data_IF_584725912785
#
_entry.id   IF_584725912785
#
_cell.length_a   1.000
_cell.length_b   1.000
_cell.length_c   1.000
_cell.angle_alpha   90.00
_cell.angle_beta   90.00
_cell.angle_gamma   90.00
#
_symmetry.space_group_name_H-M   'P 1'
#
loop_
_entity.id
_entity.type
_entity.pdbx_description
1 polymer ?
#
# COMPACT_ATOMS: atom_id res chain seq x y z
N UNK A 1 -16.77 -1.45 33.92
CA UNK A 1 -16.21 -2.55 33.35
C UNK A 1 -14.30 -2.21 32.63
N UNK A 2 -14.56 -1.51 31.44
CA UNK A 2 -13.51 -1.37 30.71
C UNK A 2 -12.45 -0.58 32.02
N UNK A 3 -12.59 0.51 32.72
CA UNK A 3 -12.11 1.31 33.72
C UNK A 3 -11.38 0.53 35.13
N UNK A 4 -11.66 0.04 35.15
CA UNK A 4 -11.13 -1.41 35.98
C UNK A 4 -9.52 -2.31 35.71
N UNK A 5 -10.32 -2.77 34.37
CA UNK A 5 -9.65 -3.80 33.68
C UNK A 5 -8.01 -2.89 33.32
N UNK A 6 -8.13 -1.36 32.86
CA UNK A 6 -6.96 -0.72 32.57
C UNK A 6 -6.06 -0.34 34.01
N UNK A 7 -6.74 -0.17 34.38
CA UNK A 7 -6.10 -0.02 35.94
C UNK A 7 -5.72 -0.89 36.62
N UNK A 8 -5.81 -2.18 36.86
CA UNK A 8 -4.76 -3.63 36.56
C UNK A 8 -4.26 -4.08 35.39
N UNK A 9 -4.20 -3.47 34.38
CA UNK A 9 -2.93 -3.74 33.17
C UNK A 9 -1.94 -2.98 33.69
N UNK A 10 -2.49 -1.59 33.90
CA UNK A 10 -1.17 -0.65 34.46
C UNK A 10 -0.47 -0.84 35.74
N UNK A 11 -0.99 -1.59 36.82
CA UNK A 11 -1.03 -1.82 38.08
C UNK A 11 0.11 -3.29 37.67
N UNK A 12 -0.38 -4.26 37.16
CA UNK A 12 0.67 -5.42 36.93
C UNK A 12 1.48 -4.99 36.10
N UNK A 13 1.95 -3.68 34.61
CA UNK A 13 2.57 -3.44 33.98
C UNK A 13 3.64 -2.60 35.03
N UNK A 14 3.16 -1.91 35.93
CA UNK A 14 4.17 -0.97 36.95
C UNK A 14 5.36 -2.07 37.95
N UNK A 15 4.29 -3.07 38.86
CA UNK A 15 5.20 -4.32 39.11
C UNK A 15 5.91 -5.01 38.36
N UNK A 16 6.15 -5.00 36.82
CA UNK A 16 6.97 -5.90 36.10
C UNK A 16 6.63 -7.18 35.79
N UNK A 17 4.80 -7.61 36.11
CA UNK A 17 4.06 -9.37 35.98
C UNK A 17 3.68 -8.43 34.48
N UNK A 18 3.56 -7.62 34.01
CA UNK A 18 3.11 -7.62 32.45
C UNK A 18 3.45 -6.76 31.80
N UNK A 19 3.29 -6.94 30.35
CA UNK A 19 3.83 -6.01 29.57
C UNK A 19 2.67 -5.16 28.88
N UNK A 20 2.97 -3.89 29.40
CA UNK A 20 1.64 -2.85 28.47
C UNK A 20 2.12 -2.19 27.40
N UNK A 21 1.53 -2.12 26.32
CA UNK A 21 1.81 -1.59 25.03
C UNK A 21 0.84 -1.24 24.54
N UNK A 22 0.80 0.18 24.84
CA UNK A 22 -0.22 1.33 24.44
C UNK A 22 -0.28 1.67 22.94
N UNK A 23 -1.40 1.47 21.96
CA UNK A 23 -1.72 2.01 20.41
C UNK A 23 -2.46 2.83 20.64
N UNK A 24 -2.01 3.72 19.94
CA UNK A 24 -2.87 4.84 19.08
C UNK A 24 -3.62 4.48 17.54
N UNK A 25 -4.75 4.86 17.87
CA UNK A 25 -5.86 4.25 16.64
C UNK A 25 -6.20 5.56 15.65
N UNK A 26 -6.50 6.85 16.54
CA UNK A 26 -6.57 8.15 16.38
C UNK A 26 -6.16 9.08 16.32
N UNK A 27 -6.39 10.40 15.98
CA UNK A 27 -5.62 12.01 16.53
C UNK A 27 -6.46 11.99 17.89
N UNK A 28 -7.12 11.25 18.70
CA UNK A 28 -7.16 11.49 20.38
C UNK A 28 -5.85 11.84 20.99
N UNK A 29 -6.18 12.60 22.05
CA UNK A 29 -4.99 13.15 22.81
C UNK A 29 -4.57 11.95 23.74
N UNK A 30 -3.58 11.38 23.69
CA UNK A 30 -2.88 10.53 24.98
C UNK A 30 -3.31 10.46 26.57
N UNK A 31 -3.78 10.04 27.50
CA UNK A 31 -3.81 10.03 28.90
C UNK A 31 -2.59 10.37 29.17
N UNK A 32 -2.62 11.43 30.36
CA UNK A 32 -1.33 11.90 30.54
C UNK A 32 -0.03 10.76 31.39
N UNK A 33 -1.12 9.89 32.01
CA UNK A 33 -0.39 8.76 32.55
C UNK A 33 0.27 7.91 31.52
N UNK A 34 0.02 7.61 30.02
CA UNK A 34 0.40 6.76 29.09
C UNK A 34 1.77 7.66 28.38
N UNK A 35 1.98 8.96 28.60
CA UNK A 35 2.41 10.21 28.09
C UNK A 35 4.13 9.61 28.35
N UNK A 36 4.35 9.11 29.12
CA UNK A 36 5.67 8.45 29.74
C UNK A 36 6.48 7.42 29.07
N UNK A 37 4.60 6.45 28.80
CA UNK A 37 5.63 5.50 27.91
C UNK A 37 5.62 5.04 26.22
N UNK A 38 6.48 4.26 25.95
CA UNK A 38 6.71 4.35 24.36
C UNK A 38 5.42 3.58 23.93
N UNK A 39 4.36 4.26 22.93
CA UNK A 39 3.47 3.69 21.86
C UNK A 39 3.58 3.12 21.12
N UNK A 40 2.85 2.66 20.88
CA UNK A 40 2.60 2.67 18.97
C UNK A 40 1.63 2.93 18.21
N UNK A 41 1.94 3.93 17.55
CA UNK A 41 1.32 4.99 16.99
C UNK A 41 0.86 4.51 15.51
N UNK A 42 -0.61 3.86 15.24
CA UNK A 42 -0.82 3.28 14.06
C UNK A 42 -1.34 4.66 13.14
N UNK A 43 -2.32 5.63 13.99
CA UNK A 43 -2.79 6.52 13.01
C UNK A 43 -1.72 6.98 12.17
N UNK A 44 -0.44 7.82 12.65
CA UNK A 44 0.52 8.07 11.88
C UNK A 44 1.25 7.25 11.54
N UNK A 45 1.61 5.97 11.59
CA UNK A 45 2.45 5.20 10.47
C UNK A 45 1.78 4.13 9.89
N UNK A 46 0.54 4.12 9.95
CA UNK A 46 -0.38 3.15 9.31
C UNK A 46 -0.39 1.24 10.02
N UNK A 47 -1.38 0.86 10.18
CA UNK A 47 -1.40 -0.29 10.81
C UNK A 47 -0.36 -1.17 10.01
N UNK A 48 -0.03 -1.44 9.54
CA UNK A 48 1.49 -2.26 8.98
C UNK A 48 3.01 -2.09 9.30
N UNK A 49 3.09 -1.04 9.73
CA UNK A 49 4.14 -0.72 10.33
C UNK A 49 4.05 -0.77 12.03
N UNK A 50 2.83 -0.53 11.95
CA UNK A 50 2.68 -0.78 13.92
C UNK A 50 2.35 -2.08 14.17
N UNK A 51 2.08 -3.15 12.91
CA UNK A 51 1.86 -4.36 13.50
C UNK A 51 3.25 -4.97 13.66
N UNK A 52 4.16 -4.68 13.30
CA UNK A 52 5.69 -4.91 13.00
C UNK A 52 6.19 -4.51 14.15
N UNK A 53 6.02 -3.42 14.32
CA UNK A 53 6.77 -2.61 15.48
C UNK A 53 6.13 -3.79 17.21
N UNK A 54 4.68 -3.70 16.75
CA UNK A 54 3.82 -4.66 18.09
C UNK A 54 4.65 -6.60 18.12
N UNK A 55 4.47 -6.93 16.88
CA UNK A 55 6.06 -8.27 16.49
C UNK A 55 7.45 -8.05 17.61
N UNK A 56 8.13 -6.92 17.40
CA UNK A 56 9.32 -6.52 17.37
C UNK A 56 9.24 -6.27 19.34
N UNK A 57 8.86 -5.78 19.75
CA UNK A 57 8.33 -5.71 21.35
C UNK A 57 8.34 -6.69 22.06
N UNK A 58 6.98 -7.49 21.63
CA UNK A 58 6.39 -8.72 21.96
C UNK A 58 7.86 -9.59 21.90
N UNK A 59 8.23 -10.12 20.78
CA UNK A 59 9.48 -10.98 21.15
C UNK A 59 10.60 -10.54 21.85
N UNK A 60 10.74 -8.88 22.23
CA UNK A 60 11.99 -8.72 22.97
C UNK A 60 13.14 -8.22 21.65
N UNK A 61 12.59 -8.17 20.39
CA UNK A 61 13.84 -7.66 19.90
C UNK A 61 13.67 -6.32 19.44
N UNK A 62 14.33 -5.52 20.18
CA UNK A 62 14.24 -3.86 20.46
C UNK A 62 15.55 -3.25 18.58
N UNK A 63 15.63 -3.64 17.59
CA UNK A 63 15.92 -3.25 16.98
C UNK A 63 14.54 -2.86 15.54
N UNK A 64 14.04 -1.58 16.30
CA UNK A 64 13.62 -0.95 15.59
C UNK A 64 15.07 0.08 14.91
N UNK A 65 15.20 -0.57 13.70
CA UNK A 65 15.57 -0.05 12.60
C UNK A 65 14.54 0.66 12.05
N UNK A 66 14.00 1.96 12.08
CA UNK A 66 13.57 2.15 10.85
C UNK A 66 14.20 2.27 9.33
N UNK A 67 14.12 0.93 8.59
CA UNK A 67 13.97 0.59 7.37
C UNK A 67 12.87 1.21 6.65
N UNK A 68 13.64 2.21 6.20
CA UNK A 68 12.48 3.08 4.90
C UNK A 68 12.37 2.54 3.92
N UNK A 69 11.94 1.05 4.46
CA UNK A 69 11.02 0.20 3.27
C UNK A 69 9.66 0.90 3.78
N UNK A 70 8.94 1.93 3.06
CA UNK A 70 7.73 2.34 2.71
C UNK A 70 7.02 0.30 3.10
N UNK A 71 6.28 0.71 3.24
CA UNK A 71 5.41 -0.83 3.50
C UNK A 71 3.90 -0.82 2.40
N UNK A 72 4.11 -1.06 1.22
CA UNK A 72 2.90 -1.33 0.66
C UNK A 72 2.50 -2.13 0.61
N UNK A 73 0.64 -2.16 1.06
CA UNK A 73 -0.30 -2.87 1.04
C UNK A 73 -0.73 -3.90 0.02
N UNK A 74 -0.12 -2.66 -1.36
CA UNK A 74 -0.39 -3.47 -2.87
C UNK A 74 0.56 -3.69 -3.41
N UNK A 75 1.04 -5.04 -4.18
CA UNK A 75 2.17 -5.20 -5.24
C UNK A 75 1.37 -5.65 -6.01
N UNK A 76 2.00 -5.34 -7.31
CA UNK A 76 1.73 -5.67 -8.59
C UNK A 76 2.84 -6.82 -9.33
N UNK A 77 1.96 -7.96 -9.93
CA UNK A 77 2.50 -9.29 -10.05
C UNK A 77 2.44 -8.79 -11.88
N UNK A 78 3.76 -8.63 -12.14
CA UNK A 78 3.61 -8.16 -13.90
C UNK A 78 4.12 -9.81 -14.69
N UNK A 79 2.59 -10.37 -15.43
CA UNK A 79 3.43 -11.39 -16.39
C UNK A 79 3.64 -10.75 -17.94
N UNK A 80 4.39 -10.98 -18.47
CA UNK A 80 5.16 -10.93 -19.55
C UNK A 80 4.33 -12.02 -21.03
N UNK A 81 3.64 -12.04 -21.70
CA UNK A 81 3.65 -12.71 -22.22
C UNK A 81 3.70 -12.70 -23.70
N UNK A 82 4.14 -11.58 -24.03
CA UNK A 82 4.83 -11.26 -25.33
C UNK A 82 5.38 -9.85 -25.34
N UNK A 83 6.38 -9.61 -26.03
CA UNK A 83 7.21 -8.52 -26.09
C UNK A 83 5.94 -7.17 -26.31
N UNK A 84 4.58 -7.47 -26.44
CA UNK A 84 4.03 -6.63 -26.96
C UNK A 84 2.49 -6.86 -26.30
N UNK A 85 2.70 -7.70 -25.32
CA UNK A 85 1.62 -8.18 -24.27
C UNK A 85 1.90 -8.24 -23.08
N UNK A 86 1.21 -7.60 -21.65
CA UNK A 86 1.36 -8.04 -20.45
C UNK A 86 -0.01 -8.00 -19.39
N UNK A 87 -0.40 -8.85 -18.45
CA UNK A 87 -0.57 -8.58 -17.37
C UNK A 87 -0.37 -8.36 -16.43
N UNK A 88 -1.01 -7.37 -15.50
CA UNK A 88 -0.75 -6.95 -14.22
C UNK A 88 -1.81 -7.07 -13.07
N UNK A 89 -1.18 -7.72 -12.65
CA UNK A 89 -2.44 -8.21 -11.39
C UNK A 89 -1.97 -7.57 -9.84
N UNK A 90 -2.98 -6.49 -9.34
CA UNK A 90 -2.65 -5.84 -8.15
C UNK A 90 -3.04 -6.21 -7.02
N UNK A 91 -2.32 -6.83 -6.26
CA UNK A 91 -2.61 -7.68 -4.87
C UNK A 91 -2.74 -6.86 -3.54
N UNK A 92 -3.78 -6.34 -3.24
CA UNK A 92 -3.83 -6.12 -1.79
C UNK A 92 -3.35 -7.75 -1.25
N UNK A 93 -2.42 -7.46 0.30
CA UNK A 93 -1.68 -8.36 0.66
C UNK A 93 -1.92 -9.03 1.99
N UNK A 94 -2.56 -7.65 3.07
CA UNK A 94 -2.33 -7.88 4.20
C UNK A 94 -4.68 -7.43 4.26
N UNK A 95 -4.76 -6.13 4.17
CA UNK A 95 -6.12 -5.80 4.14
C UNK A 95 -6.48 -5.32 2.77
N UNK A 96 -8.02 -5.01 2.50
CA UNK A 96 -8.72 -4.37 1.66
C UNK A 96 -8.59 -3.37 1.38
N UNK A 97 -7.64 -2.64 0.04
CA UNK A 97 -7.94 -1.55 -0.49
C UNK A 97 -9.22 -0.72 -0.87
N UNK A 98 -9.78 0.41 -0.52
CA UNK A 98 -10.88 0.93 -0.43
C UNK A 98 -11.84 0.98 -1.89
N UNK A 99 -10.30 1.19 -2.54
CA UNK A 99 -10.66 2.03 -4.41
C UNK A 99 -9.25 1.37 -5.11
N UNK A 100 -9.46 0.57 -6.28
CA UNK A 100 -8.90 0.23 -7.05
C UNK A 100 -8.40 1.06 -8.03
N UNK A 101 -7.64 2.47 -7.81
CA UNK A 101 -6.75 3.10 -8.13
C UNK A 101 -5.49 3.08 -8.85
N UNK A 102 -5.16 2.88 -10.15
CA UNK A 102 -3.64 2.87 -10.02
C UNK A 102 -3.67 3.05 -12.06
N UNK A 103 -1.90 3.46 -12.19
CA UNK A 103 -1.76 3.67 -12.89
C UNK A 103 -0.26 3.01 -13.73
N UNK A 104 -0.18 2.52 -14.93
CA UNK A 104 0.99 2.45 -15.35
C UNK A 104 1.74 2.91 -16.28
N UNK A 105 3.17 3.09 -15.98
CA UNK A 105 3.79 3.80 -16.34
C UNK A 105 4.72 3.02 -17.15
N UNK A 106 4.77 3.99 -18.42
CA UNK A 106 5.20 3.35 -20.12
C UNK A 106 5.80 4.26 -20.71
N UNK A 107 6.84 4.01 -21.35
CA UNK A 107 6.72 5.47 -22.55
C UNK A 107 6.31 5.22 -23.95
N UNK A 108 5.35 4.40 -24.20
CA UNK A 108 4.62 4.32 -25.31
C UNK A 108 4.03 4.83 -25.57
N UNK A 109 3.25 5.74 -26.93
CA UNK A 109 2.91 6.62 -27.18
C UNK A 109 1.14 6.09 -27.33
N UNK A 110 0.57 7.50 -26.87
CA UNK A 110 -1.37 6.72 -26.61
C UNK A 110 -2.01 5.72 -28.21
N UNK A 111 -1.55 5.96 -28.87
CA UNK A 111 -1.95 5.45 -30.23
C UNK A 111 -1.14 4.14 -30.57
N UNK A 112 -0.19 3.99 -29.38
CA UNK A 112 0.39 2.63 -29.89
C UNK A 112 -0.17 1.63 -28.94
N UNK A 113 -0.66 2.06 -27.63
CA UNK A 113 -0.66 1.12 -26.41
C UNK A 113 -2.04 1.33 -25.73
N UNK A 114 -2.67 -0.09 -25.52
CA UNK A 114 -4.20 0.31 -25.10
C UNK A 114 -3.93 -1.04 -23.74
N UNK A 115 -5.24 -0.37 -22.87
CA UNK A 115 -5.26 -1.47 -21.53
C UNK A 115 -6.58 -2.12 -21.25
N UNK A 116 -7.05 -2.84 -21.22
CA UNK A 116 -8.01 -3.81 -20.71
C UNK A 116 -8.41 -4.21 -19.16
N UNK A 117 -9.26 -4.32 -18.74
CA UNK A 117 -9.50 -4.88 -17.21
C UNK A 117 -10.28 -6.30 -17.18
N UNK A 118 -9.13 -7.51 -16.62
CA UNK A 118 -9.46 -8.73 -16.93
C UNK A 118 -10.64 -9.27 -15.76
N UNK A 119 -10.48 -8.45 -14.74
CA UNK A 119 -11.12 -8.83 -13.42
C UNK A 119 -13.00 -7.82 -12.97
N UNK A 120 -13.01 -7.03 -13.86
CA UNK A 120 -14.30 -6.28 -14.08
C UNK A 120 -14.51 -5.91 -15.37
N UNK A 121 -15.70 -5.64 -14.75
CA UNK A 121 -16.62 -5.50 -16.66
C UNK A 121 -16.93 -3.85 -17.12
N UNK A 122 -16.84 -3.11 -15.94
CA UNK A 122 -16.99 -1.70 -15.60
C UNK A 122 -15.70 -1.20 -14.82
N UNK A 123 -15.08 -0.45 -15.57
CA UNK A 123 -14.09 0.20 -15.18
C UNK A 123 -13.65 1.62 -16.17
N UNK A 124 -13.16 2.39 -15.21
CA UNK A 124 -12.66 3.23 -15.93
C UNK A 124 -11.03 4.08 -16.49
N UNK A 125 -10.66 3.89 -18.10
CA UNK A 125 -9.05 3.79 -18.28
C UNK A 125 -9.00 5.68 -18.72
N UNK A 126 -7.78 6.09 -18.68
CA UNK A 126 -7.06 6.93 -19.12
C UNK A 126 -6.04 7.12 -19.52
N UNK A 127 -5.49 7.64 -20.23
CA UNK A 127 -3.73 7.97 -21.01
C UNK A 127 -3.39 9.36 -20.45
N UNK A 128 -2.34 9.70 -19.62
CA UNK A 128 -1.40 10.45 -19.29
C UNK A 128 -0.01 11.20 -19.98
N UNK A 129 -0.21 11.92 -20.55
CA UNK A 129 1.05 11.92 -21.38
C UNK A 129 1.99 12.93 -20.58
N UNK A 130 3.52 12.59 -20.92
CA UNK A 130 4.44 13.73 -20.20
C UNK A 130 4.24 13.68 -18.79
N UNK A 131 3.47 12.77 -18.11
CA UNK A 131 3.96 12.89 -16.23
C UNK A 131 5.53 13.13 -16.06
N UNK A 132 5.70 14.02 -15.39
CA UNK A 132 7.00 14.04 -14.59
C UNK A 132 7.27 13.58 -13.21
N UNK A 133 7.99 12.48 -13.03
CA UNK A 133 8.27 11.69 -11.90
C UNK A 133 9.11 12.52 -11.06
N UNK A 134 9.05 12.33 -9.90
CA UNK A 134 9.96 13.22 -8.61
C UNK A 134 11.66 13.28 -8.69
N UNK A 135 11.55 11.87 -9.60
CA UNK A 135 13.56 11.80 -9.96
C UNK A 135 13.64 12.72 -11.19
N UNK A 136 12.31 13.23 -12.24
CA UNK A 136 12.66 13.90 -12.89
C UNK A 136 12.67 13.14 -14.60
N UNK A 137 12.05 12.04 -14.43
CA UNK A 137 12.14 11.08 -15.35
C UNK A 137 10.68 11.45 -16.20
N UNK A 138 10.54 11.27 -17.20
CA UNK A 138 9.40 12.22 -17.93
C UNK A 138 8.69 10.86 -18.53
N UNK A 139 8.00 10.60 -18.34
CA UNK A 139 6.92 9.07 -19.03
C UNK A 139 5.23 9.37 -19.20
N UNK A 140 4.42 8.76 -19.77
CA UNK A 140 3.34 8.06 -20.06
C UNK A 140 2.50 7.36 -18.76
N UNK A 141 1.48 7.53 -18.61
CA UNK A 141 0.77 6.82 -17.57
C UNK A 141 -0.71 6.09 -18.14
N UNK A 142 -0.80 4.81 -18.16
CA UNK A 142 -2.06 4.28 -18.45
C UNK A 142 -2.94 4.12 -17.13
N UNK A 143 -3.98 4.97 -17.06
CA UNK A 143 -4.88 5.06 -15.71
C UNK A 143 -5.88 4.02 -15.90
N UNK A 144 -5.84 3.01 -14.74
CA UNK A 144 -6.95 1.80 -14.54
C UNK A 144 -7.84 2.15 -13.18
N UNK A 145 -9.11 2.28 -13.54
CA UNK A 145 -9.86 2.57 -12.33
C UNK A 145 -10.73 2.21 -12.49
N UNK A 146 -11.28 1.20 -10.95
CA UNK A 146 -12.79 0.45 -10.53
C UNK A 146 -13.43 0.86 -9.45
N UNK A 147 -14.25 1.05 -9.29
CA UNK A 147 -15.18 1.37 -7.51
C UNK A 147 -14.84 -0.08 -6.97
N UNK A 148 -14.58 -1.37 -7.63
CA UNK A 148 -14.65 -2.52 -6.47
C UNK A 148 -12.93 -2.25 -5.69
N UNK A 149 -13.40 -2.78 -4.74
CA UNK A 149 -11.84 -2.72 -3.60
C UNK A 149 -11.46 -4.35 -4.47
N UNK A 150 -9.96 -3.84 -4.07
CA UNK A 150 -8.52 -4.56 -4.19
C UNK A 150 -8.82 -5.16 -2.73
N UNK A 151 -8.89 -6.52 -2.29
CA UNK A 151 -8.72 -7.54 -1.43
C UNK A 151 -7.95 -8.28 -1.35
N UNK A 152 -7.13 -8.74 -0.57
CA UNK A 152 -6.36 -10.41 -0.39
C UNK A 152 -7.70 -11.65 -1.02
N UNK A 153 -7.33 -12.02 -2.06
CA UNK A 153 -8.07 -13.39 -2.79
C UNK A 153 -8.69 -12.46 -3.86
N UNK A 154 -8.74 -11.50 -3.86
CA UNK A 154 -9.70 -10.54 -5.37
C UNK A 154 -8.96 -9.36 -5.86
N UNK A 155 -7.88 -9.96 -6.60
CA UNK A 155 -7.21 -9.06 -7.01
C UNK A 155 -8.08 -8.17 -7.95
N UNK A 156 -7.34 -7.02 -8.49
CA UNK A 156 -7.19 -6.07 -9.69
C UNK A 156 -6.67 -6.67 -10.88
N UNK A 157 -7.23 -7.16 -11.55
CA UNK A 157 -6.41 -7.15 -13.52
C UNK A 157 -6.35 -6.65 -14.37
N UNK A 158 -5.38 -6.32 -15.34
CA UNK A 158 -5.80 -5.52 -16.01
C UNK A 158 -4.66 -6.35 -17.12
N UNK A 159 -4.96 -5.66 -18.38
CA UNK A 159 -4.08 -6.36 -19.64
C UNK A 159 -3.75 -5.34 -20.02
N UNK A 160 -2.45 -5.14 -20.54
CA UNK A 160 -1.79 -4.25 -21.12
C UNK A 160 -1.53 -4.81 -22.85
N UNK A 161 -1.49 -3.92 -23.55
CA UNK A 161 -0.99 -4.67 -25.24
C UNK A 161 -0.79 -3.18 -26.29
N UNK A 162 0.14 -3.52 -26.83
CA UNK A 162 0.68 -2.59 -27.65
C UNK A 162 1.11 -3.26 -29.05
N UNK A 163 1.09 -2.06 -29.85
CA UNK A 163 1.67 -1.99 -31.38
C UNK A 163 3.14 -2.61 -31.23
N UNK A 164 3.69 -2.09 -30.31
CA UNK A 164 5.20 -1.89 -30.39
C UNK A 164 5.70 -2.58 -29.26
N UNK A 165 6.97 -2.94 -29.02
CA UNK A 165 7.22 -3.41 -27.51
C UNK A 165 6.75 -2.59 -26.57
N UNK A 166 6.27 -2.98 -25.40
CA UNK A 166 6.07 -2.53 -24.29
C UNK A 166 7.24 -1.59 -23.64
N UNK A 167 7.32 -0.42 -23.51
CA UNK A 167 8.52 0.24 -22.70
C UNK A 167 7.93 0.76 -21.17
N UNK A 168 7.78 -1.07 -20.36
CA UNK A 168 7.02 -0.56 -19.19
C UNK A 168 8.30 -0.09 -18.06
N UNK A 169 7.50 0.87 -17.25
CA UNK A 169 8.72 1.82 -16.28
C UNK A 169 8.42 1.52 -14.99
N UNK A 170 7.18 1.02 -14.26
CA UNK A 170 6.50 0.97 -13.12
C UNK A 170 5.23 1.23 -12.71
N UNK A 171 4.70 0.86 -11.66
CA UNK A 171 3.15 0.63 -11.20
C UNK A 171 2.99 1.53 -10.06
N UNK A 172 2.17 2.39 -9.96
CA UNK A 172 1.67 3.88 -8.82
C UNK A 172 0.09 3.05 -8.15
N UNK A 173 -0.04 3.40 -7.19
CA UNK A 173 -1.75 3.83 -6.90
C UNK A 173 -1.78 5.03 -6.33
N UNK A 174 -2.88 5.13 -6.38
CA UNK A 174 -3.43 6.32 -5.76
C UNK A 174 -3.51 5.78 -4.20
N UNK A 175 -3.09 7.20 -3.46
CA UNK A 175 -3.00 7.27 -1.93
C UNK A 175 -3.89 8.40 -1.59
N UNK A 176 -4.37 9.12 -2.47
CA UNK A 176 -5.38 10.47 -2.07
C UNK A 176 -5.95 10.81 -3.86
N UNK A 177 -7.27 11.53 -3.97
CA UNK A 177 -7.69 12.19 -5.17
C UNK A 177 -6.59 12.67 -6.24
N UNK A 178 -5.31 13.26 -5.67
CA UNK A 178 -4.20 13.53 -6.57
C UNK A 178 -2.84 13.14 -6.57
N UNK A 179 -2.64 12.39 -5.68
CA UNK A 179 -1.62 11.49 -5.15
C UNK A 179 -1.57 10.52 -5.67
N UNK A 180 -0.48 9.86 -6.02
CA UNK A 180 0.01 8.64 -6.58
C UNK A 180 1.38 8.61 -5.97
N UNK A 181 2.02 6.90 -5.49
CA UNK A 181 2.80 6.86 -4.97
C UNK A 181 3.00 5.56 -6.09
N UNK A 182 4.34 5.04 -5.95
CA UNK A 182 4.90 4.00 -6.67
C UNK A 182 4.97 2.39 -5.68
N UNK A 183 4.34 1.89 -6.50
CA UNK A 183 4.43 0.50 -5.32
C UNK A 183 4.91 -0.81 -6.13
N UNK A 184 5.32 -1.96 -5.45
CA UNK A 184 6.50 -2.65 -5.44
C UNK A 184 5.70 -3.83 -6.38
N UNK A 185 6.61 -3.82 -7.71
CA UNK A 185 6.44 -4.82 -8.36
C UNK A 185 7.45 -6.00 -8.80
N UNK A 186 6.91 -7.43 -9.24
CA UNK A 186 7.55 -8.26 -9.31
C UNK A 186 6.88 -8.65 -11.39
N UNK A 187 8.35 -9.27 -11.82
CA UNK A 187 8.36 -9.31 -13.06
C UNK A 187 8.56 -11.15 -13.02
N UNK A 188 7.44 -11.87 -13.60
CA UNK A 188 7.64 -13.44 -13.99
C UNK A 188 7.57 -13.65 -15.13
#
# INVERSE_FOLDING_TARGET
>A
MVKLEWQNAILKASNGTAKLIPVKLDDCMMPALLLQTLYIDVFGKGLENSIRQMIYVINGTNIFTSLNQTYENVRAYIKKNSPSEMVIEFRAETYMEPISRYAILVKNAENDISINCESDAIFTQGFNKDITLNNGLICNALAAFSTRATSPGFPFKVKVTSKTQIEFIGVMRAVSENEFRMIPHIIS
#
